data_IF_839359165070
#
_entry.id   IF_839359165070
#
_cell.length_a   1.000
_cell.length_b   1.000
_cell.length_c   1.000
_cell.angle_alpha   90.00
_cell.angle_beta   90.00
_cell.angle_gamma   90.00
#
_symmetry.space_group_name_H-M   'P 1'
#
loop_
_entity.id
_entity.type
_entity.pdbx_description
1 polymer ?
#
# COMPACT_ATOMS: atom_id res chain seq x y z
N UNK A 1 -9.82 -4.66 3.95
CA UNK A 1 -8.94 -3.98 4.88
C UNK A 1 -8.05 -4.60 5.92
N UNK A 2 -8.64 -5.21 6.55
CA UNK A 2 -8.02 -6.06 7.72
C UNK A 2 -6.47 -6.77 6.81
N UNK A 3 -6.34 -7.60 5.95
CA UNK A 3 -5.76 -8.65 5.05
C UNK A 3 -3.68 -7.49 4.33
N UNK A 4 -5.20 -6.71 4.12
CA UNK A 4 -4.28 -5.41 3.02
C UNK A 4 -3.33 -4.40 4.33
N UNK A 5 -3.75 -4.61 5.46
CA UNK A 5 -3.15 -3.62 6.64
C UNK A 5 -2.19 -4.65 7.16
N UNK A 6 -2.80 -6.19 7.04
CA UNK A 6 -1.20 -7.23 7.69
C UNK A 6 -0.10 -7.57 6.91
N UNK A 7 -0.64 -7.38 5.15
CA UNK A 7 0.14 -7.13 4.32
C UNK A 7 1.33 -6.11 4.13
N UNK A 8 0.83 -4.81 3.97
CA UNK A 8 1.16 -3.53 4.50
C UNK A 8 2.53 -3.64 5.44
N UNK A 9 2.19 -4.19 6.68
CA UNK A 9 2.71 -4.46 7.90
C UNK A 9 3.64 -5.13 7.58
N UNK A 10 3.73 -6.12 7.36
CA UNK A 10 4.84 -7.42 7.19
C UNK A 10 5.89 -7.49 6.15
N UNK A 11 5.39 -6.27 4.83
CA UNK A 11 6.39 -6.12 3.66
C UNK A 11 6.99 -4.47 4.05
N UNK A 12 6.25 -3.63 4.73
CA UNK A 12 7.33 -2.76 5.44
C UNK A 12 8.60 -3.35 6.81
N UNK A 13 7.87 -4.06 7.35
CA UNK A 13 8.89 -4.85 8.25
C UNK A 13 10.22 -5.71 7.53
N UNK A 14 9.90 -6.42 6.55
CA UNK A 14 10.65 -6.41 5.25
C UNK A 14 11.20 -5.64 5.01
N UNK A 15 11.18 -4.79 4.38
CA UNK A 15 12.08 -3.32 3.65
C UNK A 15 12.62 -2.85 4.62
N UNK A 16 12.15 -2.33 5.94
CA UNK A 16 13.43 -1.65 7.33
C UNK A 16 13.82 -3.37 7.57
N UNK A 17 13.70 -3.91 8.12
CA UNK A 17 14.57 -5.33 8.46
C UNK A 17 15.69 -5.61 7.68
N UNK A 18 15.38 -6.02 6.27
CA UNK A 18 16.38 -6.46 5.08
C UNK A 18 17.11 -5.26 4.99
N UNK A 19 16.93 -3.53 4.78
CA UNK A 19 17.99 -3.33 4.41
C UNK A 19 19.14 -2.98 5.93
N UNK A 20 18.67 -3.15 6.84
CA UNK A 20 19.04 -3.23 8.39
C UNK A 20 20.44 -4.66 8.42
N UNK A 21 19.55 -5.86 7.99
CA UNK A 21 19.94 -7.48 7.65
C UNK A 21 21.45 -7.10 6.99
N UNK A 22 21.29 -6.41 6.15
CA UNK A 22 22.18 -6.13 4.67
C UNK A 22 23.27 -6.14 5.46
N UNK A 23 22.78 -4.64 6.15
CA UNK A 23 24.04 -3.90 6.51
C UNK A 23 24.61 -4.51 7.60
N UNK A 24 24.23 -5.07 8.82
CA UNK A 24 24.77 -6.01 9.80
C UNK A 24 25.42 -7.21 9.09
N UNK A 25 24.90 -7.82 7.86
CA UNK A 25 25.82 -9.06 7.58
C UNK A 25 26.95 -8.24 7.15
N UNK A 26 26.82 -7.25 5.94
CA UNK A 26 28.06 -6.94 5.15
C UNK A 26 29.00 -6.43 6.36
N UNK A 27 28.95 -5.76 7.37
CA UNK A 27 29.62 -4.96 8.75
C UNK A 27 30.43 -6.38 9.07
N UNK A 28 29.49 -7.47 9.32
CA UNK A 28 30.11 -8.53 10.03
C UNK A 28 31.02 -9.51 9.33
N UNK A 29 30.75 -9.85 7.68
CA UNK A 29 31.09 -10.72 7.03
C UNK A 29 32.34 -10.30 6.02
N UNK A 30 31.67 -9.07 5.26
CA UNK A 30 31.81 -8.02 3.96
C UNK A 30 33.17 -7.12 4.55
N UNK A 31 33.36 -7.04 6.08
CA UNK A 31 34.33 -5.59 6.39
C UNK A 31 34.24 -4.36 5.89
N UNK A 32 32.51 -4.20 5.61
CA UNK A 32 32.44 -2.68 5.51
C UNK A 32 32.87 -1.81 6.27
N UNK A 33 33.50 -0.59 5.89
CA UNK A 33 33.55 0.51 6.68
C UNK A 33 31.77 1.20 6.69
N UNK A 34 31.90 2.65 6.97
CA UNK A 34 30.93 3.94 7.84
C UNK A 34 31.10 4.37 5.83
N UNK A 35 31.57 4.32 5.06
CA UNK A 35 32.05 4.89 3.95
C UNK A 35 30.72 3.80 2.93
N UNK A 36 31.37 2.36 2.89
CA UNK A 36 30.60 1.71 2.09
C UNK A 36 29.41 1.45 2.13
N UNK A 37 29.41 1.73 3.64
CA UNK A 37 27.95 1.60 4.31
C UNK A 37 26.93 2.47 3.76
N UNK A 38 27.25 4.27 4.18
CA UNK A 38 26.78 5.13 3.03
C UNK A 38 26.46 5.37 1.75
N UNK A 39 27.71 4.77 0.84
CA UNK A 39 27.38 4.24 -0.22
C UNK A 39 25.94 3.24 -0.89
N UNK A 40 26.29 2.27 -0.02
CA UNK A 40 24.98 1.49 -0.27
C UNK A 40 23.62 1.87 -0.09
N UNK A 41 23.65 2.65 1.62
CA UNK A 41 22.07 3.55 1.40
C UNK A 41 21.82 4.80 0.64
N UNK A 42 22.80 5.34 0.49
CA UNK A 42 22.62 6.55 -0.98
C UNK A 42 22.32 5.99 -1.88
N UNK A 43 22.94 4.73 -2.68
CA UNK A 43 22.65 3.70 -4.20
C UNK A 43 21.16 3.74 -3.67
N UNK A 44 21.16 3.13 -2.74
CA UNK A 44 18.91 2.79 -2.27
C UNK A 44 18.30 3.76 -3.20
N UNK A 45 18.55 4.91 -1.83
CA UNK A 45 17.39 5.83 -2.28
C UNK A 45 17.96 6.61 -3.41
N UNK A 46 18.47 6.54 -4.09
CA UNK A 46 18.91 7.04 -5.62
C UNK A 46 18.23 6.11 -6.41
N UNK A 47 18.60 4.71 -6.46
CA UNK A 47 18.06 3.76 -7.42
C UNK A 47 16.25 3.84 -7.33
N UNK A 48 16.19 3.89 -5.62
CA UNK A 48 14.21 3.52 -5.55
C UNK A 48 13.96 5.37 -6.06
N UNK A 49 14.27 5.85 -6.13
CA UNK A 49 13.84 7.46 -6.49
C UNK A 49 13.64 7.37 -8.26
N UNK A 50 14.58 7.19 -8.48
CA UNK A 50 14.50 7.10 -10.23
C UNK A 50 13.51 5.85 -10.69
N UNK A 51 13.43 5.04 -10.31
CA UNK A 51 12.80 3.79 -10.20
C UNK A 51 10.89 3.90 -10.06
N UNK A 52 10.90 5.30 -9.07
CA UNK A 52 9.48 5.60 -9.52
C UNK A 52 9.20 6.69 -10.06
N UNK A 53 9.80 6.88 -10.92
CA UNK A 53 9.89 7.30 -11.73
C UNK A 53 9.52 7.44 -13.25
N UNK A 54 10.12 5.93 -13.11
CA UNK A 54 10.82 5.39 -14.46
C UNK A 54 9.39 3.79 -14.46
N UNK A 55 9.43 3.38 -13.69
CA UNK A 55 8.59 1.79 -14.04
C UNK A 55 7.03 2.15 -14.54
N UNK A 56 6.23 2.93 -13.67
CA UNK A 56 4.84 3.51 -14.09
C UNK A 56 4.54 4.00 -15.10
N UNK A 57 5.52 4.76 -16.17
CA UNK A 57 5.31 4.70 -17.39
C UNK A 57 6.23 4.09 -18.57
N UNK A 58 6.80 3.02 -18.04
CA UNK A 58 7.58 2.09 -18.74
C UNK A 58 6.15 1.50 -18.80
N UNK A 59 5.81 0.60 -17.64
CA UNK A 59 5.10 -0.57 -17.96
C UNK A 59 3.43 0.30 -18.68
N UNK A 60 2.66 0.97 -18.38
CA UNK A 60 2.16 1.71 -19.34
C UNK A 60 2.44 1.86 -21.03
N UNK A 61 3.27 2.03 -21.19
CA UNK A 61 3.72 2.13 -22.45
C UNK A 61 4.01 0.47 -23.27
N UNK A 62 4.21 -0.08 -22.67
CA UNK A 62 4.23 -1.45 -22.95
C UNK A 62 3.12 -2.39 -22.48
N UNK A 63 2.32 -2.10 -22.00
CA UNK A 63 1.02 -2.34 -21.60
C UNK A 63 -0.34 -2.38 -22.74
N UNK A 64 0.19 -0.91 -23.19
CA UNK A 64 -0.65 0.17 -23.80
C UNK A 64 -1.96 0.32 -22.94
N UNK A 65 -1.83 0.16 -21.81
CA UNK A 65 -3.32 0.68 -20.97
C UNK A 65 -2.24 1.19 -19.56
N UNK A 66 -3.11 1.76 -18.46
CA UNK A 66 -2.79 2.51 -17.58
C UNK A 66 -2.93 1.05 -16.80
N UNK A 67 -1.48 1.30 -15.78
CA UNK A 67 -1.30 -0.12 -14.66
C UNK A 67 -2.07 0.15 -13.24
N UNK A 68 -2.89 -0.75 -12.95
CA UNK A 68 -3.52 -0.50 -11.65
C UNK A 68 -2.46 -0.68 -10.53
N UNK A 69 -2.79 -0.16 -9.03
CA UNK A 69 -2.10 0.18 -7.86
C UNK A 69 -1.69 -1.23 -7.54
N UNK A 70 -2.55 -2.31 -7.45
CA UNK A 70 -2.02 -3.71 -7.39
C UNK A 70 -1.32 -4.21 -8.02
N UNK A 71 -0.99 -4.31 -9.15
CA UNK A 71 0.01 -4.45 -10.11
C UNK A 71 1.33 -3.97 -9.64
N UNK A 72 1.18 -2.36 -9.50
CA UNK A 72 2.88 -2.01 -9.27
C UNK A 72 2.84 -2.19 -7.71
N UNK A 73 2.24 -2.41 -6.81
CA UNK A 73 2.58 -2.86 -5.30
C UNK A 73 3.44 -4.18 -5.49
N UNK A 74 2.27 -5.21 -6.44
CA UNK A 74 3.16 -6.53 -6.62
C UNK A 74 4.42 -6.76 -7.20
N UNK A 75 4.45 -5.72 -8.65
CA UNK A 75 5.84 -5.44 -9.05
C UNK A 75 7.08 -5.02 -8.14
N UNK A 76 6.81 -4.04 -7.37
CA UNK A 76 7.89 -3.53 -6.27
C UNK A 76 8.19 -4.38 -5.32
N UNK A 77 7.46 -5.50 -4.70
CA UNK A 77 7.86 -6.41 -4.14
C UNK A 77 8.35 -8.11 -4.54
N UNK A 78 7.98 -7.96 -6.07
CA UNK A 78 9.22 -8.79 -6.81
C UNK A 78 10.89 -8.66 -6.60
N UNK A 79 10.77 -7.81 -6.63
CA UNK A 79 11.99 -7.10 -6.83
C UNK A 79 13.23 -7.25 -5.42
N UNK A 80 12.68 -6.67 -4.21
CA UNK A 80 12.90 -7.43 -3.10
C UNK A 80 12.99 -9.02 -2.85
N UNK A 81 12.21 -9.58 -2.93
CA UNK A 81 12.11 -11.10 -3.00
C UNK A 81 13.13 -11.91 -3.72
N UNK A 82 13.42 -10.96 -5.03
CA UNK A 82 14.49 -11.46 -5.79
C UNK A 82 15.83 -11.37 -5.58
N UNK A 83 16.16 -10.20 -4.75
CA UNK A 83 17.03 -9.12 -3.82
C UNK A 83 17.32 -9.99 -2.75
N UNK A 84 16.42 -10.88 -1.58
CA UNK A 84 16.72 -11.21 -0.93
C UNK A 84 17.29 -12.89 -1.15
N UNK A 85 16.49 -13.23 -2.08
CA UNK A 85 16.61 -15.39 -2.90
C UNK A 85 18.23 -15.14 -3.08
N UNK A 86 18.73 -13.92 -3.55
CA UNK A 86 20.36 -13.83 -4.31
C UNK A 86 21.20 -13.63 -3.30
N UNK A 87 20.55 -12.78 -2.22
CA UNK A 87 21.73 -12.70 -0.65
C UNK A 87 21.49 -14.12 -0.52
N UNK A 88 20.28 -14.74 0.14
CA UNK A 88 19.97 -15.97 0.87
C UNK A 88 20.86 -16.75 -0.02
N UNK A 89 21.20 -17.32 -1.71
CA UNK A 89 21.94 -18.15 -2.25
C UNK A 89 23.26 -17.91 -1.67
N UNK A 90 23.90 -17.20 -2.10
CA UNK A 90 25.40 -16.56 -1.67
C UNK A 90 25.66 -16.61 -0.28
N UNK A 91 25.09 -16.08 0.72
CA UNK A 91 25.42 -16.73 2.26
C UNK A 91 25.02 -18.23 2.30
N UNK A 92 24.23 -18.97 1.57
CA UNK A 92 23.98 -20.37 1.84
C UNK A 92 25.30 -21.09 1.13
N UNK A 93 26.10 -20.72 0.24
CA UNK A 93 27.32 -20.97 -0.60
C UNK A 93 28.14 -20.79 -0.02
N UNK A 94 28.26 -19.73 1.13
CA UNK A 94 30.22 -18.82 1.81
C UNK A 94 30.39 -18.04 0.95
N UNK A 95 29.27 -17.45 -0.42
CA UNK A 95 30.62 -16.74 -1.12
C UNK A 95 29.59 -15.32 -1.36
N UNK A 96 29.13 -14.53 -0.18
CA UNK A 96 28.93 -13.40 -0.57
C UNK A 96 30.32 -12.48 -0.95
N UNK A 97 29.50 -11.43 -1.85
CA UNK A 97 30.29 -10.38 -2.16
C UNK A 97 29.73 -9.10 -2.29
N UNK A 98 30.84 -8.05 -2.27
CA UNK A 98 30.17 -6.69 -2.39
C UNK A 98 29.39 -6.46 -3.40
N UNK A 99 30.05 -6.75 -4.76
CA UNK A 99 29.75 -6.77 -6.11
C UNK A 99 28.33 -7.66 -6.10
N UNK A 100 28.11 -8.06 -5.23
CA UNK A 100 26.70 -9.07 -5.61
C UNK A 100 25.84 -7.83 -5.01
N UNK A 101 25.77 -7.01 -3.56
CA UNK A 101 24.99 -6.46 -2.86
C UNK A 101 25.07 -5.23 -3.45
N UNK A 102 25.61 -4.71 -4.32
CA UNK A 102 25.56 -3.60 -5.08
C UNK A 102 24.84 -3.65 -6.26
N UNK A 103 24.85 -4.98 -7.44
CA UNK A 103 24.48 -5.00 -8.51
C UNK A 103 23.26 -5.36 -8.29
N UNK A 104 23.10 -5.68 -7.63
CA UNK A 104 21.25 -6.33 -7.01
C UNK A 104 20.39 -5.30 -6.07
N UNK A 105 21.60 -4.47 -5.38
CA UNK A 105 20.36 -2.31 -5.36
C UNK A 105 19.12 -2.51 -6.56
N UNK A 106 19.31 -2.76 -7.09
CA UNK A 106 18.05 -2.12 -8.04
C UNK A 106 16.94 -2.90 -8.05
N UNK A 107 17.44 -4.31 -7.66
CA UNK A 107 16.51 -5.54 -7.27
C UNK A 107 15.78 -4.57 -5.84
N UNK A 108 16.40 -4.64 -5.01
CA UNK A 108 16.15 -3.83 -3.63
C UNK A 108 15.45 -2.58 -3.59
N UNK A 109 15.25 -1.87 -4.05
CA UNK A 109 15.26 -0.68 -4.68
C UNK A 109 13.69 -0.46 -5.07
N UNK A 110 13.30 -1.70 -5.81
CA UNK A 110 11.91 -1.78 -6.29
C UNK A 110 10.57 -1.80 -5.33
N UNK A 111 11.07 -2.01 -4.21
CA UNK A 111 10.01 -1.81 -2.91
C UNK A 111 9.60 -0.56 -2.86
N UNK A 112 10.51 0.40 -2.88
CA UNK A 112 10.34 1.49 -2.69
C UNK A 112 9.45 2.11 -3.77
N UNK A 113 9.24 1.61 -4.72
CA UNK A 113 7.84 2.45 -5.65
C UNK A 113 6.99 1.78 -5.10
N UNK A 114 6.59 0.48 -4.43
CA UNK A 114 4.90 0.24 -4.23
C UNK A 114 4.25 0.95 -3.14
N UNK A 115 5.43 2.07 -2.28
CA UNK A 115 4.41 2.77 -0.88
C UNK A 115 3.69 3.67 -1.70
N UNK A 116 3.82 4.74 -2.07
CA UNK A 116 2.47 5.72 -3.09
C UNK A 116 1.58 4.41 -3.44
N UNK A 117 1.57 3.33 -4.14
CA UNK A 117 0.68 2.93 -4.80
C UNK A 117 -0.32 2.36 -3.51
N UNK A 118 0.20 1.31 -2.44
CA UNK A 118 -0.35 1.18 -1.29
C UNK A 118 -1.22 2.57 -0.77
N UNK A 119 -0.81 3.80 -0.66
CA UNK A 119 -1.61 5.21 0.16
C UNK A 119 -2.58 4.92 -1.00
N UNK A 120 -2.31 4.80 -2.70
CA UNK A 120 -4.14 5.10 -3.02
C UNK A 120 -4.45 3.79 -3.00
N UNK A 121 -4.18 2.87 -2.63
CA UNK A 121 -5.08 1.97 -2.88
C UNK A 121 -5.99 2.00 -1.07
N UNK A 122 -5.35 2.27 -0.12
CA UNK A 122 -6.02 2.49 1.23
C UNK A 122 -6.66 4.02 0.47
N UNK A 123 -6.45 5.01 -0.01
CA UNK A 123 -7.33 6.03 -0.31
C UNK A 123 -8.62 5.62 -0.86
N UNK A 124 -8.61 4.89 -1.93
CA UNK A 124 -9.73 4.51 -2.74
C UNK A 124 -10.74 3.66 -2.16
N UNK A 125 -10.47 3.18 -0.90
CA UNK A 125 -10.85 2.40 0.07
C UNK A 125 -12.14 2.90 0.82
N UNK A 126 -12.19 4.06 0.85
CA UNK A 126 -13.17 5.18 1.41
C UNK A 126 -13.66 6.17 0.42
N UNK A 127 -14.47 6.84 1.09
CA UNK A 127 -15.45 8.22 0.66
C UNK A 127 -14.73 9.19 0.81
N UNK A 128 -14.23 10.34 -0.02
CA UNK A 128 -13.74 11.59 0.11
C UNK A 128 -13.53 12.12 1.92
N UNK A 129 -14.62 11.71 2.45
CA UNK A 129 -14.59 12.36 3.72
C UNK A 129 -13.82 11.90 4.92
N UNK A 130 -13.35 10.66 4.59
CA UNK A 130 -12.62 9.49 5.41
C UNK A 130 -11.09 9.40 4.93
N UNK A 131 -10.90 10.25 3.62
CA UNK A 131 -9.60 9.84 3.33
C UNK A 131 -8.47 10.26 4.14
N UNK A 132 -8.65 11.66 5.09
CA UNK A 132 -7.98 12.04 5.80
C UNK A 132 -7.64 11.10 7.25
N UNK A 133 -8.57 10.42 7.76
CA UNK A 133 -8.55 9.39 8.72
C UNK A 133 -7.62 8.18 8.08
N UNK A 134 -8.14 7.88 7.15
CA UNK A 134 -7.19 6.55 6.43
C UNK A 134 -5.88 6.91 5.99
N UNK A 135 -5.24 8.11 5.83
CA UNK A 135 -4.05 8.52 5.95
C UNK A 135 -3.20 8.06 6.99
N UNK A 136 -4.11 8.68 8.27
CA UNK A 136 -3.74 8.95 9.25
C UNK A 136 -2.99 7.17 9.71
N UNK A 137 -4.03 6.51 9.67
CA UNK A 137 -4.00 4.64 9.55
C UNK A 137 -2.96 4.56 9.21
N UNK A 138 -2.87 4.69 7.75
CA UNK A 138 -1.26 4.13 7.03
C UNK A 138 0.03 4.74 7.22
N UNK A 139 -0.36 6.09 7.94
CA UNK A 139 1.30 6.71 8.49
C UNK A 139 1.32 5.70 9.82
N UNK A 140 0.18 5.21 10.61
CA UNK A 140 0.14 4.61 11.99
C UNK A 140 0.87 3.07 11.65
N UNK A 141 0.56 2.72 10.32
CA UNK A 141 0.69 1.46 10.26
C UNK A 141 2.01 1.09 9.59
N UNK A 142 2.80 2.70 9.13
CA UNK A 142 4.24 2.41 8.79
C UNK A 142 4.82 2.78 9.63
N UNK A 143 4.92 3.29 10.46
CA UNK A 143 5.76 3.55 11.98
C UNK A 143 5.42 2.23 12.95
N UNK A 144 4.70 1.23 12.76
CA UNK A 144 4.76 0.28 13.90
C UNK A 144 5.89 -0.44 13.30
N UNK A 145 6.19 -1.19 11.88
CA UNK A 145 7.62 -1.71 11.61
C UNK A 145 8.83 -1.01 12.20
N UNK A 146 9.11 0.25 12.28
CA UNK A 146 9.95 1.10 12.43
C UNK A 146 10.82 0.73 14.17
N UNK A 147 9.46 0.84 14.95
CA UNK A 147 9.55 0.78 16.79
C UNK A 147 10.34 -1.40 16.59
N UNK A 148 9.53 -2.27 16.32
CA UNK A 148 10.24 -3.46 16.61
C UNK A 148 11.10 -4.31 15.60
N UNK A 149 11.34 -3.43 14.21
CA UNK A 149 12.17 -4.57 13.09
C UNK A 149 13.59 -4.67 13.50
N UNK A 150 13.63 -3.20 14.10
CA UNK A 150 15.58 -3.45 14.15
C UNK A 150 16.09 -4.05 14.84
N UNK A 151 15.03 -4.23 16.44
CA UNK A 151 15.39 -5.01 17.72
C UNK A 151 15.69 -6.77 17.54
N UNK A 152 14.32 -6.66 17.01
CA UNK A 152 14.22 -8.23 16.10
C UNK A 152 15.00 -8.72 14.97
N UNK A 153 14.89 -7.76 14.24
CA UNK A 153 16.30 -8.34 13.43
C UNK A 153 17.81 -7.98 13.93
N UNK A 154 17.78 -7.45 14.44
CA UNK A 154 19.48 -7.69 15.26
C UNK A 154 19.49 -8.82 16.87
N UNK A 155 18.08 -9.39 17.05
CA UNK A 155 18.37 -10.35 18.22
C UNK A 155 18.53 -11.75 17.04
N UNK A 156 17.89 -11.58 15.76
CA UNK A 156 17.81 -12.76 15.05
C UNK A 156 19.06 -13.18 14.51
N UNK A 157 19.53 -11.87 13.90
CA UNK A 157 20.85 -11.71 13.19
C UNK A 157 22.34 -12.74 14.55
N UNK A 158 22.15 -12.03 15.58
CA UNK A 158 23.39 -12.19 16.62
C UNK A 158 23.20 -13.62 16.95
N UNK A 159 21.60 -14.51 17.28
CA UNK A 159 21.40 -15.79 17.46
C UNK A 159 21.69 -16.76 16.37
N UNK A 160 22.17 -16.11 15.13
CA UNK A 160 22.10 -17.20 13.83
C UNK A 160 23.70 -16.55 13.58
N UNK A 161 24.31 -16.17 14.13
CA UNK A 161 26.03 -15.63 13.14
C UNK A 161 26.62 -16.79 12.93
N UNK A 162 25.87 -18.33 13.35
CA UNK A 162 26.79 -19.40 12.55
C UNK A 162 26.12 -20.19 11.14
N UNK A 163 24.99 -19.59 11.07
CA UNK A 163 24.26 -19.80 10.07
C UNK A 163 23.52 -18.44 9.50
N UNK A 164 24.71 -17.48 8.97
CA UNK A 164 23.82 -15.80 8.68
C UNK A 164 23.17 -16.34 7.23
N UNK A 165 22.65 -16.89 6.91
CA UNK A 165 21.70 -17.05 5.78
C UNK A 165 20.50 -17.54 6.26
N UNK A 166 20.21 -17.59 7.55
CA UNK A 166 18.66 -18.69 7.85
C UNK A 166 18.16 -16.94 8.08
N UNK A 167 18.43 -15.82 9.13
CA UNK A 167 17.43 -14.11 8.48
C UNK A 167 16.53 -13.88 7.67
N UNK A 168 17.65 -13.92 6.73
CA UNK A 168 17.55 -14.26 5.13
C UNK A 168 15.96 -14.89 4.42
N UNK A 169 16.33 -16.12 4.79
CA UNK A 169 15.54 -16.88 4.44
C UNK A 169 14.16 -16.50 5.40
N UNK A 170 13.80 -16.09 6.23
CA UNK A 170 13.07 -15.82 7.50
C UNK A 170 12.48 -14.63 6.82
N UNK A 171 13.17 -13.61 6.30
CA UNK A 171 12.59 -12.56 5.46
C UNK A 171 11.81 -12.73 4.55
N UNK A 172 12.55 -13.37 3.72
CA UNK A 172 12.14 -14.38 2.44
C UNK A 172 10.79 -14.61 2.64
N UNK A 173 10.43 -15.41 3.41
CA UNK A 173 9.63 -16.31 3.31
C UNK A 173 8.05 -15.23 4.07
N UNK A 174 8.42 -14.61 5.17
CA UNK A 174 7.58 -13.58 5.17
C UNK A 174 7.15 -12.27 4.15
N UNK A 175 7.92 -11.84 3.16
CA UNK A 175 7.96 -11.42 2.40
C UNK A 175 6.94 -12.49 1.55
N UNK A 176 7.06 -13.43 1.16
CA UNK A 176 5.94 -14.60 0.14
C UNK A 176 4.70 -14.28 0.41
N UNK A 177 4.87 -14.67 1.89
CA UNK A 177 3.48 -14.62 2.83
C UNK A 177 2.88 -13.52 2.82
N UNK A 178 3.35 -12.29 2.54
CA UNK A 178 2.51 -11.23 2.72
C UNK A 178 2.46 -10.99 0.91
N UNK A 179 3.31 -11.23 0.15
CA UNK A 179 3.15 -11.46 -1.35
C UNK A 179 1.76 -12.06 -1.85
N UNK A 180 1.77 -13.52 -0.63
CA UNK A 180 0.09 -13.91 -0.90
C UNK A 180 -0.74 -13.38 -0.57
N UNK A 181 -0.30 -12.69 0.53
CA UNK A 181 -1.82 -12.06 1.12
C UNK A 181 -2.69 -10.64 0.34
N UNK A 182 -1.41 -10.29 -0.77
CA UNK A 182 -1.77 -9.10 -1.15
C UNK A 182 -2.64 -9.86 -2.64
N UNK A 183 -2.23 -11.21 -3.26
CA UNK A 183 -2.78 -11.74 -4.65
C UNK A 183 -4.42 -12.48 -3.97
N UNK A 184 -3.97 -12.65 -2.85
CA UNK A 184 -5.42 -13.55 -2.04
C UNK A 184 -6.70 -12.09 -2.11
N UNK A 185 -5.99 -11.14 -1.20
CA UNK A 185 -7.15 -9.81 -1.23
C UNK A 185 -7.48 -9.37 -2.58
N UNK A 186 -6.71 -9.22 -3.47
CA UNK A 186 -7.19 -8.88 -5.12
C UNK A 186 -8.07 -10.21 -5.39
N UNK A 187 -7.91 -11.45 -5.78
CA UNK A 187 -8.42 -12.91 -6.13
C UNK A 187 -9.82 -12.67 -5.71
N UNK A 188 -10.00 -12.29 -4.21
CA UNK A 188 -11.31 -12.44 -3.25
C UNK A 188 -12.00 -11.19 -3.72
N UNK A 189 -11.47 -9.87 -4.31
CA UNK A 189 -12.21 -8.97 -4.08
C UNK A 189 -12.60 -8.67 -5.75
N UNK A 190 -12.00 -9.60 -6.91
CA UNK A 190 -12.51 -9.49 -7.92
C UNK A 190 -13.80 -10.95 -7.95
N UNK A 191 -13.57 -11.69 -7.09
CA UNK A 191 -14.73 -12.67 -7.06
C UNK A 191 -16.16 -11.81 -6.67
N UNK A 192 -15.84 -10.92 -5.50
CA UNK A 192 -16.93 -10.36 -5.02
C UNK A 192 -17.71 -9.16 -5.81
N UNK A 193 -17.10 -8.40 -6.53
CA UNK A 193 -17.57 -7.55 -7.65
C UNK A 193 -18.07 -8.52 -9.23
N UNK A 194 -17.85 -9.31 -9.50
CA UNK A 194 -18.17 -10.67 -9.95
C UNK A 194 -19.68 -10.85 -9.67
N UNK A 195 -20.14 -11.03 -8.27
CA UNK A 195 -20.63 -11.99 -7.98
C UNK A 195 -22.13 -11.07 -7.42
N UNK A 196 -21.87 -10.17 -7.17
CA UNK A 196 -22.16 -8.68 -7.07
C UNK A 196 -22.94 -8.53 -8.48
N UNK A 197 -21.88 -7.87 -9.16
CA UNK A 197 -22.32 -7.56 -10.79
C UNK A 197 -23.88 -9.20 -11.69
N UNK A 198 -23.43 -9.79 -10.80
CA UNK A 198 -24.55 -10.85 -11.50
C UNK A 198 -25.98 -10.96 -10.70
N UNK A 199 -25.06 -10.18 -9.39
CA UNK A 199 -26.51 -10.34 -8.83
C UNK A 199 -27.53 -9.26 -8.99
N UNK A 200 -27.12 -8.32 -9.24
CA UNK A 200 -27.38 -6.80 -10.02
C UNK A 200 -28.28 -6.87 -11.19
N UNK A 201 -27.31 -7.68 -12.22
CA UNK A 201 -28.32 -8.50 -13.73
C UNK A 201 -29.39 -9.43 -13.18
N UNK A 202 -29.27 -10.12 -12.14
CA UNK A 202 -30.52 -10.83 -11.97
C UNK A 202 -31.36 -10.18 -11.62
N UNK A 203 -31.36 -8.86 -10.92
CA UNK A 203 -32.19 -8.47 -10.40
C UNK A 203 -32.93 -7.26 -11.18
N UNK A 204 -32.33 -6.80 -12.20
CA UNK A 204 -32.64 -6.02 -13.21
C UNK A 204 -33.57 -6.63 -14.05
N UNK A 205 -33.23 -8.10 -14.95
CA UNK A 205 -34.24 -8.87 -15.61
C UNK A 205 -35.43 -8.93 -14.78
N UNK A 206 -35.57 -9.25 -13.09
CA UNK A 206 -36.38 -9.49 -12.43
C UNK A 206 -37.46 -8.36 -12.20
N UNK A 207 -36.84 -6.84 -12.40
CA UNK A 207 -37.71 -6.16 -12.60
C UNK A 207 -38.23 -5.75 -13.44
N UNK A 208 -37.34 -5.97 -15.03
CA UNK A 208 -38.51 -5.77 -16.40
C UNK A 208 -39.55 -6.73 -16.53
N UNK A 209 -39.09 -8.27 -15.52
CA UNK A 209 -40.83 -9.05 -15.59
C UNK A 209 -41.77 -8.64 -14.90
N UNK A 210 -41.89 -7.29 -13.81
CA UNK A 210 -42.81 -6.49 -13.08
C UNK A 210 -43.20 -5.60 -13.97
N UNK A 211 -43.17 -5.52 -14.76
CA UNK A 211 -43.30 -3.74 -15.43
C UNK A 211 -44.26 -4.23 -16.49
N UNK A 212 -45.18 -5.60 -16.41
CA UNK A 212 -46.15 -5.56 -17.80
C UNK A 212 -47.51 -5.43 -17.13
N UNK A 213 -47.65 -5.09 -16.06
CA UNK A 213 -48.72 -4.69 -15.94
C UNK A 213 -48.95 -3.39 -16.16
N UNK A 214 -50.90 -3.11 -17.11
CA UNK A 214 -50.94 -2.15 -17.48
C UNK A 214 -51.30 -1.36 -16.45
N UNK A 215 -50.69 0.24 -16.64
CA UNK A 215 -51.53 0.97 -15.39
C UNK A 215 -52.93 1.22 -15.97
N UNK A 216 -53.81 0.73 -14.82
CA UNK A 216 -55.20 1.17 -14.52
C UNK A 216 -55.23 2.76 -14.86
N UNK A 217 -56.07 3.02 -16.25
CA UNK A 217 -56.88 3.57 -16.22
C UNK A 217 -56.74 4.80 -15.17
N UNK A 218 -56.37 6.01 -15.24
CA UNK A 218 -56.53 7.41 -14.27
C UNK A 218 -57.42 8.22 -14.76
N UNK A 219 -58.30 7.94 -13.82
CA UNK A 219 -59.61 8.81 -14.11
C UNK A 219 -59.37 10.57 -14.82
N UNK A 220 -59.62 11.50 -15.01
CA UNK A 220 -59.48 12.52 -14.96
C UNK A 220 -59.95 13.55 -14.01
N UNK A 221 -58.84 13.89 -12.79
CA UNK A 221 -59.29 14.50 -11.57
C UNK A 221 -58.71 15.98 -12.28
N UNK A 222 -59.74 16.56 -13.08
CA UNK A 222 -59.70 18.22 -12.97
C UNK A 222 -60.27 18.15 -11.97
N UNK A 223 -60.25 19.84 -11.50
CA UNK A 223 -60.84 20.57 -9.84
C UNK A 223 -60.40 19.99 -8.96
N UNK A 224 -59.01 21.04 -8.88
CA UNK A 224 -58.99 21.51 -7.30
C UNK A 224 -57.16 22.09 -7.35
N UNK A 225 -57.64 23.89 -8.47
CA UNK A 225 -56.54 24.56 -7.89
C UNK A 225 -57.01 25.41 -7.17
N UNK A 226 -56.46 25.98 -6.18
CA UNK A 226 -56.62 26.98 -5.49
C UNK A 226 -56.40 27.49 -4.09
N UNK A 227 -55.38 27.90 -3.30
CA UNK A 227 -55.32 28.59 -2.52
C UNK A 227 -53.96 27.96 -1.59
N UNK A 228 -53.14 28.85 -1.45
CA UNK A 228 -52.01 29.09 -0.27
C UNK A 228 -50.98 29.87 -0.62
N UNK A 229 -50.99 31.11 -1.01
CA UNK A 229 -49.88 31.93 -0.87
C UNK A 229 -49.88 32.43 0.28
N UNK A 230 -48.75 32.19 1.07
CA UNK A 230 -47.94 32.60 2.58
C UNK A 230 -46.39 32.13 2.46
N UNK A 231 -45.68 33.16 2.35
CA UNK A 231 -45.23 34.31 2.73
C UNK A 231 -44.41 34.16 4.32
N UNK A 232 -42.88 33.73 4.22
CA UNK A 232 -42.09 34.32 5.73
C UNK A 232 -40.84 33.93 4.96
N UNK A 233 -39.56 34.41 4.74
CA UNK A 233 -39.18 35.89 5.32
C UNK A 233 -38.57 35.32 6.77
N UNK A 234 -37.01 35.18 6.56
CA UNK A 234 -36.97 34.58 8.37
C UNK A 234 -35.35 34.87 7.54
N UNK A 235 -34.66 35.96 7.62
CA UNK A 235 -33.26 36.15 7.70
C UNK A 235 -32.68 36.28 9.01
N UNK A 236 -31.73 35.12 9.62
CA UNK A 236 -31.20 35.10 10.53
C UNK A 236 -29.79 35.82 10.36
N UNK A 237 -29.58 36.52 11.38
CA UNK A 237 -28.10 37.35 11.28
C UNK A 237 -26.71 36.63 11.71
N UNK A 238 -25.65 37.33 11.21
CA UNK A 238 -24.27 37.10 11.88
C UNK A 238 -24.73 37.22 13.41
N UNK A 239 -23.25 36.18 14.09
CA UNK A 239 -22.83 36.61 14.78
C UNK A 239 -21.07 36.58 14.73
N UNK A 240 -20.83 37.43 14.68
CA UNK A 240 -18.69 37.52 14.75
C UNK A 240 -18.65 37.79 16.20
N UNK A 241 -17.64 36.94 16.61
CA UNK A 241 -17.51 37.06 18.20
C UNK A 241 -15.56 36.66 17.65
N UNK A 242 -14.99 38.04 18.07
CA UNK A 242 -13.55 37.70 18.24
C UNK A 242 -12.49 37.35 18.95
N UNK A 243 -11.86 36.53 20.32
CA UNK A 243 -10.51 36.23 20.55
C UNK A 243 -10.03 35.79 19.79
N UNK A 244 -8.23 36.30 19.72
CA UNK A 244 -7.86 37.30 20.63
C UNK A 244 -6.97 36.86 21.13
N UNK A 245 -5.65 36.79 21.21
CA UNK A 245 -4.75 37.16 22.06
C UNK A 245 -3.22 35.93 22.10
N UNK A 246 -2.13 36.00 21.45
CA UNK A 246 -0.82 35.83 21.47
C UNK A 246 -0.50 35.02 23.52
N UNK A 247 0.40 34.29 22.89
CA UNK A 247 1.46 33.94 24.07
C UNK A 247 2.48 33.14 23.38
N UNK A 248 3.78 34.27 23.64
CA UNK A 248 5.75 33.93 23.05
C UNK A 248 5.83 32.95 24.64
N UNK A 249 6.75 32.22 24.35
CA UNK A 249 8.27 32.28 25.22
C UNK A 249 7.92 31.28 26.33
N UNK A 250 8.78 29.88 25.97
CA UNK A 250 9.65 29.13 27.26
C UNK A 250 10.66 28.56 26.14
#
# INVERSE_FOLDING_TARGET
IGALSLAFVLVMSVSNGGALLVVQFALRFLGWDQLTTSLYVTGFSLCGATQMLVWRPLLARVSGAPVSDGAMVSIGYYGPAAYFALVLAAAAAAAPSNALLFAALPLFSLGATALPHFRALFSKAVGGAQQGERMAVVGALESLPQVYTQPLVSVAFSHTLHAPWVPFAGLLAILCAALLLIALTFLLGSRRFGEAEKALAAAADGVASCAEEPPPALAPLEASRQASTHADDTSVCLDDSDGGTTRSVG
#
